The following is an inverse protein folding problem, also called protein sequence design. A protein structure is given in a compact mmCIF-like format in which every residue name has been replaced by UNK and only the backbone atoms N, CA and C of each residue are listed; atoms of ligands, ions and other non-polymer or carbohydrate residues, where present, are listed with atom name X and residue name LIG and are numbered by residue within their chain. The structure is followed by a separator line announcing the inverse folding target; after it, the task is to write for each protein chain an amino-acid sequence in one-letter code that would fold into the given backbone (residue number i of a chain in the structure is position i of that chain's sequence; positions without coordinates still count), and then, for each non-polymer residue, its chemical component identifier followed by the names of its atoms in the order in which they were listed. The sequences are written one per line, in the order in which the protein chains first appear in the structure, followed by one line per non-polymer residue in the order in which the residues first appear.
data_IF_757472645629
#
_entry.id   IF_757472645629
#
_cell.length_a   1.000
_cell.length_b   1.000
_cell.length_c   1.000
_cell.angle_alpha   90.00
_cell.angle_beta   90.00
_cell.angle_gamma   90.00
#
_symmetry.space_group_name_H-M   'P 1'
#
loop_
_entity.id
_entity.type
_entity.pdbx_description
1 polymer ?
2 non-polymer ?
3 water ?
#
# COMPACT_ATOMS: atom_id res chain seq x y z
N UNK A 6 -13.79 -33.25 9.66
CA UNK A 6 -13.25 -32.84 8.33
C UNK A 6 -13.52 -31.36 8.03
N UNK A 7 -12.61 -30.50 8.48
CA UNK A 7 -12.57 -29.13 7.97
C UNK A 7 -11.62 -29.01 6.80
N UNK A 8 -10.81 -30.04 6.60
CA UNK A 8 -9.86 -30.02 5.50
C UNK A 8 -10.14 -31.04 4.40
N UNK A 9 -10.01 -30.55 3.18
CA UNK A 9 -10.04 -31.38 2.00
C UNK A 9 -8.57 -31.51 1.65
N UNK A 10 -8.07 -32.75 1.56
CA UNK A 10 -6.65 -32.88 1.19
C UNK A 10 -6.43 -32.70 -0.33
N UNK A 11 -5.38 -31.99 -0.69
CA UNK A 11 -5.09 -31.66 -2.08
C UNK A 11 -3.73 -32.19 -2.49
N UNK A 12 -3.63 -32.62 -3.75
CA UNK A 12 -2.35 -32.94 -4.37
C UNK A 12 -1.54 -31.65 -4.45
N UNK A 13 -0.23 -31.76 -4.27
CA UNK A 13 0.66 -30.60 -4.39
C UNK A 13 0.68 -30.04 -5.81
N UNK A 14 0.26 -28.77 -5.96
CA UNK A 14 0.26 -28.10 -7.26
C UNK A 14 -1.09 -27.90 -7.94
N UNK A 15 -2.12 -28.62 -7.47
CA UNK A 15 -3.49 -28.55 -8.02
C UNK A 15 -4.25 -27.34 -7.48
N UNK A 16 -4.09 -26.18 -8.14
CA UNK A 16 -4.74 -24.93 -7.74
C UNK A 16 -6.27 -25.02 -7.68
N UNK A 17 -6.83 -25.94 -8.46
CA UNK A 17 -8.28 -26.14 -8.47
C UNK A 17 -8.71 -26.73 -7.13
N UNK A 18 -8.01 -27.78 -6.69
CA UNK A 18 -8.34 -28.40 -5.41
C UNK A 18 -8.08 -27.44 -4.24
N UNK A 19 -7.00 -26.67 -4.34
CA UNK A 19 -6.65 -25.72 -3.32
C UNK A 19 -7.72 -24.64 -3.16
N UNK A 20 -8.26 -24.18 -4.29
CA UNK A 20 -9.27 -23.15 -4.28
C UNK A 20 -10.54 -23.62 -3.58
N UNK A 21 -11.02 -24.81 -3.90
CA UNK A 21 -12.21 -25.28 -3.19
C UNK A 21 -11.93 -25.73 -1.75
N UNK A 22 -10.68 -26.09 -1.44
CA UNK A 22 -10.29 -26.37 -0.06
C UNK A 22 -10.32 -25.07 0.75
N UNK A 23 -9.82 -23.98 0.15
CA UNK A 23 -9.84 -22.66 0.73
C UNK A 23 -11.26 -22.17 1.01
N UNK A 24 -12.15 -22.35 0.03
CA UNK A 24 -13.57 -22.02 0.21
C UNK A 24 -14.13 -22.77 1.43
N UNK A 25 -14.01 -24.10 1.42
CA UNK A 25 -14.39 -24.97 2.57
C UNK A 25 -13.85 -24.48 3.90
N UNK A 26 -12.55 -24.19 3.92
CA UNK A 26 -11.87 -23.85 5.15
C UNK A 26 -12.43 -22.59 5.76
N UNK A 27 -12.56 -21.53 4.96
CA UNK A 27 -13.01 -20.23 5.42
C UNK A 27 -14.45 -20.21 5.93
N UNK A 28 -15.33 -20.95 5.25
CA UNK A 28 -16.71 -21.13 5.69
C UNK A 28 -16.76 -21.87 7.04
N UNK A 29 -16.09 -23.03 7.11
CA UNK A 29 -16.07 -23.79 8.37
C UNK A 29 -15.49 -22.98 9.53
N UNK A 30 -14.45 -22.18 9.26
CA UNK A 30 -13.79 -21.38 10.29
C UNK A 30 -14.32 -19.94 10.43
N UNK A 31 -15.28 -19.52 9.60
CA UNK A 31 -15.74 -18.12 9.55
C UNK A 31 -16.13 -17.54 10.90
N UNK A 32 -16.79 -18.34 11.73
CA UNK A 32 -17.27 -17.87 13.01
C UNK A 32 -16.48 -18.50 14.17
N UNK A 33 -15.33 -19.08 13.82
CA UNK A 33 -14.33 -19.49 14.79
C UNK A 33 -14.57 -20.90 15.26
N UNK A 34 -13.50 -21.55 15.74
CA UNK A 34 -13.59 -22.91 16.31
C UNK A 34 -12.77 -22.98 17.60
N UNK A 35 -13.40 -22.65 18.74
CA UNK A 35 -12.63 -22.33 19.96
C UNK A 35 -11.92 -23.55 20.54
N UNK A 36 -12.45 -24.74 20.28
CA UNK A 36 -11.85 -25.98 20.72
C UNK A 36 -10.51 -26.25 20.00
N UNK A 37 -10.35 -25.69 18.81
CA UNK A 37 -9.10 -25.80 18.05
C UNK A 37 -8.29 -24.48 18.08
N UNK A 38 -8.79 -23.48 18.79
CA UNK A 38 -8.13 -22.16 18.86
C UNK A 38 -8.23 -21.41 17.51
N UNK A 39 -9.29 -21.67 16.75
CA UNK A 39 -9.45 -21.01 15.46
C UNK A 39 -10.27 -19.73 15.65
N UNK A 40 -9.68 -18.60 15.30
CA UNK A 40 -10.33 -17.31 15.47
C UNK A 40 -11.42 -17.10 14.43
N UNK A 41 -12.47 -16.33 14.78
CA UNK A 41 -13.46 -16.06 13.74
C UNK A 41 -12.86 -15.15 12.68
N UNK A 42 -13.00 -15.49 11.39
CA UNK A 42 -12.45 -14.60 10.32
C UNK A 42 -13.45 -13.81 9.48
N UNK A 43 -14.71 -14.20 9.56
CA UNK A 43 -15.75 -13.46 8.88
C UNK A 43 -17.09 -13.71 9.58
N UNK A 44 -17.57 -12.73 10.38
CA UNK A 44 -16.93 -11.40 10.61
C UNK A 44 -15.69 -11.45 11.58
N UNK A 45 -14.62 -10.71 11.25
CA UNK A 45 -13.41 -10.64 12.11
C UNK A 45 -13.48 -9.35 12.87
N UNK A 46 -13.32 -9.40 14.19
CA UNK A 46 -13.32 -8.13 14.96
C UNK A 46 -11.89 -7.78 15.46
N UNK A 47 -11.48 -6.55 15.24
CA UNK A 47 -10.22 -6.09 15.77
C UNK A 47 -10.45 -5.19 16.98
N UNK A 48 -10.16 -5.72 18.18
CA UNK A 48 -10.29 -4.97 19.43
C UNK A 48 -9.76 -3.56 19.30
N UNK A 49 -8.46 -3.47 18.98
CA UNK A 49 -7.69 -2.26 19.11
C UNK A 49 -6.55 -2.25 18.12
N UNK A 50 -6.42 -1.16 17.38
CA UNK A 50 -5.32 -0.93 16.49
C UNK A 50 -5.00 0.56 16.43
N UNK A 51 -3.76 0.92 16.76
CA UNK A 51 -3.25 2.28 16.52
C UNK A 51 -2.36 2.32 15.30
N UNK A 52 -2.42 3.46 14.61
CA UNK A 52 -1.59 3.77 13.49
C UNK A 52 -1.10 5.21 13.61
N UNK A 53 0.21 5.46 13.46
CA UNK A 53 0.68 6.87 13.37
C UNK A 53 0.61 7.27 11.91
N UNK A 54 0.32 8.52 11.58
CA UNK A 54 0.51 8.98 10.22
C UNK A 54 2.00 9.07 9.80
N UNK A 55 2.47 8.14 8.91
CA UNK A 55 3.84 8.14 8.37
C UNK A 55 4.41 9.54 8.05
N UNK A 56 3.58 10.49 7.66
CA UNK A 56 4.06 11.80 7.26
C UNK A 56 3.63 12.90 8.20
N UNK A 57 3.15 12.51 9.38
CA UNK A 57 2.79 13.42 10.46
C UNK A 57 2.76 12.70 11.83
N UNK A 58 3.83 12.84 12.60
CA UNK A 58 4.01 12.13 13.89
C UNK A 58 3.00 12.52 14.99
N UNK A 59 2.37 13.67 14.80
CA UNK A 59 1.42 14.23 15.74
C UNK A 59 -0.06 13.84 15.48
N UNK A 60 -0.27 12.89 14.56
CA UNK A 60 -1.60 12.35 14.28
C UNK A 60 -1.53 10.92 14.65
N UNK A 61 -2.36 10.57 15.62
CA UNK A 61 -2.50 9.21 16.08
C UNK A 61 -3.96 8.82 15.75
N UNK A 62 -4.12 7.70 15.05
CA UNK A 62 -5.43 7.16 14.74
C UNK A 62 -5.57 5.95 15.61
N UNK A 63 -6.63 5.92 16.39
CA UNK A 63 -6.87 4.78 17.25
C UNK A 63 -8.23 4.20 16.83
N UNK A 64 -8.21 2.93 16.40
CA UNK A 64 -9.40 2.16 16.00
C UNK A 64 -9.82 1.23 17.09
N UNK A 65 -11.12 1.16 17.30
CA UNK A 65 -11.68 0.26 18.29
C UNK A 65 -12.86 -0.57 17.77
N UNK A 66 -12.78 -1.88 18.02
CA UNK A 66 -13.82 -2.84 17.66
C UNK A 66 -14.18 -2.79 16.19
N UNK A 67 -13.17 -2.96 15.35
CA UNK A 67 -13.44 -2.86 13.94
C UNK A 67 -14.17 -4.12 13.56
N UNK A 68 -15.21 -3.93 12.77
CA UNK A 68 -15.98 -5.05 12.23
C UNK A 68 -15.64 -5.20 10.76
N UNK A 69 -15.13 -6.36 10.41
CA UNK A 69 -14.56 -6.58 9.09
C UNK A 69 -15.20 -7.79 8.40
N UNK A 70 -15.90 -7.53 7.30
CA UNK A 70 -16.53 -8.65 6.59
C UNK A 70 -15.87 -8.81 5.23
N UNK A 71 -15.84 -10.02 4.70
CA UNK A 71 -15.33 -10.30 3.35
C UNK A 71 -14.14 -11.26 3.23
N UNK A 72 -13.58 -11.72 4.35
CA UNK A 72 -12.43 -12.65 4.32
C UNK A 72 -12.81 -14.11 4.00
N UNK A 73 -14.01 -14.54 4.32
CA UNK A 73 -14.38 -15.92 3.99
C UNK A 73 -14.45 -16.15 2.45
N UNK A 74 -14.50 -15.04 1.69
CA UNK A 74 -14.56 -15.10 0.22
C UNK A 74 -13.33 -14.60 -0.50
N UNK A 75 -12.17 -14.68 0.16
CA UNK A 75 -10.91 -14.37 -0.46
C UNK A 75 -10.49 -15.45 -1.46
N UNK A 76 -9.80 -15.00 -2.49
CA UNK A 76 -9.43 -15.84 -3.62
C UNK A 76 -7.92 -15.93 -3.63
N UNK A 77 -7.39 -17.14 -3.77
CA UNK A 77 -5.93 -17.31 -3.95
C UNK A 77 -5.54 -16.70 -5.27
N UNK A 78 -4.58 -15.77 -5.26
CA UNK A 78 -4.04 -15.24 -6.51
C UNK A 78 -2.60 -15.70 -6.78
N UNK A 79 -1.92 -16.21 -5.76
CA UNK A 79 -0.58 -16.78 -5.89
C UNK A 79 -0.29 -17.75 -4.74
N UNK A 80 0.21 -18.93 -5.10
CA UNK A 80 0.66 -19.90 -4.13
C UNK A 80 1.99 -20.47 -4.60
N UNK A 81 3.05 -20.21 -3.86
CA UNK A 81 4.35 -20.84 -4.14
C UNK A 81 4.91 -21.62 -2.94
N UNK A 82 4.79 -22.95 -3.03
CA UNK A 82 5.26 -23.84 -1.98
C UNK A 82 6.54 -24.59 -2.43
N UNK A 83 7.66 -24.22 -1.82
CA UNK A 83 8.94 -24.86 -2.10
C UNK A 83 9.14 -26.00 -1.09
N UNK A 84 8.97 -27.25 -1.53
CA UNK A 84 9.12 -28.38 -0.59
C UNK A 84 10.55 -28.67 -0.13
N UNK A 85 11.54 -28.04 -0.77
CA UNK A 85 12.96 -28.17 -0.39
C UNK A 85 13.37 -27.13 0.65
N UNK A 86 13.25 -25.86 0.30
CA UNK A 86 13.59 -24.79 1.24
C UNK A 86 12.52 -24.64 2.35
N UNK A 87 11.51 -25.51 2.33
CA UNK A 87 10.36 -25.51 3.26
C UNK A 87 9.69 -24.12 3.51
N UNK A 88 9.18 -23.51 2.44
CA UNK A 88 8.56 -22.18 2.49
C UNK A 88 7.20 -22.15 1.78
N UNK A 89 6.37 -21.18 2.18
CA UNK A 89 5.08 -20.91 1.52
C UNK A 89 5.00 -19.42 1.19
N UNK A 90 4.57 -19.10 -0.01
CA UNK A 90 4.13 -17.74 -0.33
C UNK A 90 2.67 -17.85 -0.72
N UNK A 91 1.82 -17.17 0.03
CA UNK A 91 0.41 -17.06 -0.26
C UNK A 91 0.03 -15.61 -0.48
N UNK A 92 -0.77 -15.36 -1.52
CA UNK A 92 -1.31 -14.02 -1.80
C UNK A 92 -2.78 -14.23 -2.04
N UNK A 93 -3.64 -13.39 -1.46
CA UNK A 93 -5.09 -13.52 -1.69
C UNK A 93 -5.71 -12.18 -1.99
N UNK A 94 -6.87 -12.25 -2.66
CA UNK A 94 -7.66 -11.08 -3.02
C UNK A 94 -8.88 -11.09 -2.15
N UNK A 95 -9.09 -10.00 -1.44
CA UNK A 95 -10.25 -9.93 -0.54
C UNK A 95 -11.00 -8.64 -0.75
N UNK A 96 -12.31 -8.76 -0.76
CA UNK A 96 -13.20 -7.62 -0.75
C UNK A 96 -13.61 -7.33 0.69
N UNK A 97 -13.06 -6.24 1.25
CA UNK A 97 -13.26 -5.92 2.67
C UNK A 97 -14.31 -4.83 2.88
N UNK A 98 -15.19 -5.04 3.86
CA UNK A 98 -15.98 -3.94 4.39
C UNK A 98 -15.67 -3.82 5.87
N UNK A 99 -15.30 -2.60 6.26
CA UNK A 99 -14.77 -2.31 7.58
C UNK A 99 -15.55 -1.17 8.24
N UNK A 100 -15.95 -1.42 9.48
CA UNK A 100 -16.68 -0.45 10.26
C UNK A 100 -16.27 -0.53 11.71
N UNK A 101 -16.13 0.64 12.34
CA UNK A 101 -15.71 0.66 13.72
C UNK A 101 -15.52 2.04 14.29
N UNK A 102 -15.26 2.06 15.58
CA UNK A 102 -14.92 3.27 16.30
C UNK A 102 -13.52 3.68 15.89
N UNK A 103 -13.39 5.00 15.66
CA UNK A 103 -12.15 5.70 15.42
C UNK A 103 -11.95 6.90 16.39
N UNK A 104 -10.71 7.02 16.91
CA UNK A 104 -10.28 8.22 17.63
C UNK A 104 -9.10 8.84 16.91
N UNK A 105 -9.28 10.08 16.45
CA UNK A 105 -8.23 10.88 15.85
C UNK A 105 -7.67 11.89 16.88
N UNK A 106 -6.41 11.65 17.30
CA UNK A 106 -5.65 12.54 18.17
C UNK A 106 -4.74 13.47 17.40
N UNK A 107 -5.02 14.76 17.45
CA UNK A 107 -4.09 15.75 16.98
C UNK A 107 -3.29 16.23 18.22
N UNK A 108 -2.32 15.41 18.64
CA UNK A 108 -1.55 15.62 19.87
C UNK A 108 -0.94 17.01 19.99
N UNK A 109 -0.45 17.55 18.86
CA UNK A 109 0.13 18.88 18.84
C UNK A 109 -0.77 20.03 19.22
N UNK A 110 -2.08 19.78 19.22
CA UNK A 110 -3.08 20.83 19.43
C UNK A 110 -3.89 20.49 20.67
N UNK A 111 -3.65 19.31 21.22
CA UNK A 111 -4.42 18.74 22.30
C UNK A 111 -5.91 18.59 21.93
N UNK A 112 -6.17 18.21 20.68
CA UNK A 112 -7.54 18.00 20.19
C UNK A 112 -7.83 16.54 19.87
N UNK A 113 -9.11 16.20 19.80
CA UNK A 113 -9.52 14.83 19.66
C UNK A 113 -10.87 14.85 18.97
N UNK A 114 -11.14 13.78 18.25
CA UNK A 114 -12.32 13.62 17.43
C UNK A 114 -12.68 12.14 17.54
N UNK A 115 -13.89 11.88 18.05
CA UNK A 115 -14.42 10.52 18.14
C UNK A 115 -15.51 10.32 17.06
N UNK A 116 -15.75 9.07 16.70
CA UNK A 116 -16.72 8.78 15.65
C UNK A 116 -16.70 7.36 15.15
N UNK A 117 -17.31 7.19 13.99
CA UNK A 117 -17.43 5.89 13.33
C UNK A 117 -16.76 5.99 12.01
N UNK A 118 -16.02 4.95 11.70
CA UNK A 118 -15.22 4.90 10.50
C UNK A 118 -15.69 3.78 9.61
N UNK A 119 -15.82 4.09 8.34
CA UNK A 119 -16.20 3.04 7.40
C UNK A 119 -15.21 2.98 6.26
N UNK A 120 -14.83 1.76 5.90
CA UNK A 120 -14.00 1.51 4.69
C UNK A 120 -14.38 0.28 3.87
N UNK A 121 -14.48 0.51 2.56
CA UNK A 121 -14.66 -0.55 1.56
C UNK A 121 -13.52 -0.50 0.54
N UNK A 122 -12.88 -1.63 0.36
CA UNK A 122 -11.81 -1.71 -0.63
C UNK A 122 -11.53 -3.15 -0.96
N UNK A 123 -10.83 -3.39 -2.05
CA UNK A 123 -10.27 -4.72 -2.34
C UNK A 123 -8.78 -4.71 -2.06
N UNK A 124 -8.28 -5.66 -1.28
CA UNK A 124 -6.86 -5.68 -1.03
C UNK A 124 -6.28 -6.94 -1.59
N UNK A 125 -4.96 -6.91 -1.78
CA UNK A 125 -4.20 -8.13 -2.02
C UNK A 125 -3.18 -8.27 -0.88
N UNK A 126 -3.33 -9.33 -0.11
CA UNK A 126 -2.45 -9.55 1.03
C UNK A 126 -1.48 -10.64 0.68
N UNK A 127 -0.21 -10.37 0.97
CA UNK A 127 0.85 -11.31 0.73
C UNK A 127 1.53 -11.81 2.03
N UNK A 128 1.48 -13.13 2.24
CA UNK A 128 2.19 -13.70 3.37
C UNK A 128 3.25 -14.73 2.95
N UNK A 129 4.39 -14.65 3.61
CA UNK A 129 5.48 -15.59 3.40
C UNK A 129 5.81 -16.27 4.73
N UNK A 130 5.83 -17.60 4.75
CA UNK A 130 6.24 -18.31 5.97
C UNK A 130 7.02 -19.59 5.72
N UNK A 131 8.03 -19.80 6.57
CA UNK A 131 8.75 -21.07 6.60
C UNK A 131 7.90 -22.07 7.33
N UNK A 132 8.20 -23.35 7.18
CA UNK A 132 7.57 -24.34 8.00
C UNK A 132 8.57 -25.46 8.28
N UNK A 133 8.30 -26.25 9.32
CA UNK A 133 8.83 -27.62 9.38
C UNK A 133 7.76 -28.71 9.50
N UNK A 134 8.12 -29.91 9.05
CA UNK A 134 7.32 -31.09 9.30
C UNK A 134 7.83 -31.78 10.57
N UNK A 135 6.93 -32.05 11.51
CA UNK A 135 7.34 -32.64 12.80
C UNK A 135 6.28 -33.51 13.47
N UNK A 136 6.74 -34.63 14.04
CA UNK A 136 5.86 -35.61 14.68
C UNK A 136 5.43 -35.27 16.12
N UNK A 137 4.27 -35.77 16.48
CA UNK A 137 3.69 -35.70 17.81
C UNK A 137 4.34 -36.71 18.73
N UNK A 138 4.01 -36.63 20.01
CA UNK A 138 4.32 -37.70 20.95
C UNK A 138 3.47 -38.94 20.65
N UNK A 139 2.25 -38.71 20.17
CA UNK A 139 1.38 -39.78 19.63
C UNK A 139 1.85 -40.32 18.27
N UNK A 140 2.88 -39.69 17.72
CA UNK A 140 3.51 -40.16 16.48
C UNK A 140 2.81 -39.75 15.19
N UNK A 141 1.99 -38.70 15.26
CA UNK A 141 1.24 -38.18 14.10
C UNK A 141 2.01 -36.97 13.56
N UNK A 142 2.15 -36.86 12.24
CA UNK A 142 2.96 -35.78 11.65
C UNK A 142 2.19 -34.48 11.44
N UNK A 143 2.80 -33.36 11.81
CA UNK A 143 2.19 -32.04 11.66
C UNK A 143 3.11 -31.07 10.99
N UNK A 144 2.50 -30.16 10.23
CA UNK A 144 3.16 -28.91 9.83
C UNK A 144 3.31 -28.01 11.05
N UNK A 145 4.49 -27.40 11.20
CA UNK A 145 4.65 -26.25 12.08
C UNK A 145 4.98 -25.01 11.28
N UNK A 146 4.04 -24.07 11.26
CA UNK A 146 4.19 -22.86 10.46
C UNK A 146 4.83 -21.75 11.30
N UNK A 147 6.00 -21.27 10.84
CA UNK A 147 6.77 -20.30 11.60
C UNK A 147 6.12 -18.94 11.42
N UNK A 148 6.60 -17.93 12.16
CA UNK A 148 6.00 -16.61 12.05
C UNK A 148 6.12 -16.07 10.63
N UNK A 149 5.04 -15.52 10.11
CA UNK A 149 4.96 -15.15 8.69
C UNK A 149 5.40 -13.71 8.54
N UNK A 150 5.84 -13.33 7.33
CA UNK A 150 6.03 -11.92 6.96
C UNK A 150 4.82 -11.49 6.09
N UNK A 151 4.34 -10.27 6.27
CA UNK A 151 3.14 -9.79 5.56
C UNK A 151 3.47 -8.59 4.75
N UNK A 152 2.97 -8.57 3.51
CA UNK A 152 3.06 -7.35 2.72
C UNK A 152 1.69 -6.93 2.27
N UNK A 153 1.42 -5.63 2.39
CA UNK A 153 0.15 -5.12 1.84
C UNK A 153 0.36 -4.71 0.38
N UNK A 154 0.38 -5.71 -0.48
CA UNK A 154 0.80 -5.47 -1.89
C UNK A 154 -0.12 -4.47 -2.57
N UNK A 155 -1.43 -4.60 -2.34
CA UNK A 155 -2.36 -3.63 -2.86
C UNK A 155 -3.46 -3.20 -1.84
N UNK A 156 -3.72 -1.90 -1.73
CA UNK A 156 -4.84 -1.52 -0.88
C UNK A 156 -6.10 -1.18 -1.70
N UNK A 157 -6.06 -1.39 -3.01
CA UNK A 157 -7.14 -0.98 -3.94
C UNK A 157 -7.38 0.52 -3.98
N UNK A 158 -8.65 0.93 -4.17
CA UNK A 158 -9.03 2.34 -4.05
C UNK A 158 -10.05 2.46 -2.89
N UNK A 159 -9.58 2.67 -1.64
CA UNK A 159 -10.53 2.57 -0.55
C UNK A 159 -11.61 3.67 -0.54
N UNK A 160 -12.82 3.29 -0.13
CA UNK A 160 -13.89 4.25 0.03
C UNK A 160 -14.07 4.45 1.49
N UNK A 161 -13.74 5.65 1.94
CA UNK A 161 -13.77 5.94 3.36
C UNK A 161 -14.94 6.83 3.76
N UNK A 162 -15.66 6.44 4.79
CA UNK A 162 -16.62 7.37 5.38
C UNK A 162 -16.35 7.59 6.87
N UNK A 163 -16.51 8.84 7.29
CA UNK A 163 -16.64 9.16 8.71
C UNK A 163 -18.03 9.69 9.02
N UNK A 164 -18.52 9.35 10.22
CA UNK A 164 -19.69 9.96 10.89
C UNK A 164 -19.95 11.43 10.52
N UNK A 165 -21.21 11.86 10.66
CA UNK A 165 -21.58 13.22 10.21
C UNK A 165 -21.06 14.31 11.14
N UNK A 166 -21.07 14.03 12.45
CA UNK A 166 -20.61 14.94 13.49
C UNK A 166 -19.09 14.99 13.54
N UNK A 167 -18.46 13.82 13.46
CA UNK A 167 -17.00 13.75 13.32
C UNK A 167 -16.54 14.61 12.15
N UNK A 168 -17.23 14.53 11.02
CA UNK A 168 -16.86 15.33 9.86
C UNK A 168 -16.99 16.82 10.11
N UNK A 169 -18.07 17.24 10.78
CA UNK A 169 -18.35 18.66 11.04
C UNK A 169 -17.32 19.25 11.99
N UNK A 170 -16.87 18.42 12.92
CA UNK A 170 -15.84 18.81 13.85
C UNK A 170 -14.50 19.07 13.11
N UNK A 171 -14.10 18.15 12.23
CA UNK A 171 -12.89 18.36 11.42
C UNK A 171 -13.06 19.52 10.44
N UNK A 172 -14.25 19.68 9.86
CA UNK A 172 -14.51 20.82 8.99
C UNK A 172 -14.38 22.15 9.72
N UNK A 173 -14.77 22.15 11.00
CA UNK A 173 -14.66 23.35 11.85
C UNK A 173 -13.20 23.62 12.28
N UNK A 174 -12.46 22.56 12.61
CA UNK A 174 -11.05 22.67 12.97
C UNK A 174 -10.21 23.12 11.78
N UNK A 175 -10.18 22.32 10.72
CA UNK A 175 -9.41 22.67 9.53
C UNK A 175 -9.87 23.99 8.90
N UNK A 176 -11.18 24.21 8.80
CA UNK A 176 -11.73 25.48 8.28
C UNK A 176 -12.33 25.36 6.89
N UNK A 177 -12.35 24.13 6.38
CA UNK A 177 -12.89 23.81 5.08
C UNK A 177 -14.34 23.31 5.24
N UNK A 178 -15.18 23.49 4.23
CA UNK A 178 -16.55 22.99 4.28
C UNK A 178 -16.64 21.47 4.10
N UNK A 179 -15.70 20.91 3.33
CA UNK A 179 -15.61 19.46 3.12
C UNK A 179 -14.40 18.80 3.82
N UNK A 180 -14.48 17.50 4.03
CA UNK A 180 -13.32 16.68 4.36
C UNK A 180 -12.41 16.58 3.16
N UNK A 181 -11.10 16.73 3.37
CA UNK A 181 -10.16 16.86 2.26
C UNK A 181 -9.23 15.62 2.09
N UNK A 182 -9.43 14.85 0.99
CA UNK A 182 -8.63 13.64 0.78
C UNK A 182 -7.14 13.86 0.58
N UNK A 183 -6.76 14.98 -0.04
CA UNK A 183 -5.33 15.31 -0.17
C UNK A 183 -4.73 15.76 1.15
N UNK A 184 -5.49 15.63 2.23
CA UNK A 184 -4.96 16.09 3.51
C UNK A 184 -5.22 15.22 4.67
N UNK A 185 -4.77 15.68 5.82
CA UNK A 185 -4.83 14.86 6.99
C UNK A 185 -6.18 15.14 7.65
N UNK A 186 -6.80 14.11 8.25
CA UNK A 186 -6.33 12.74 8.39
C UNK A 186 -6.81 11.74 7.32
N UNK A 187 -7.58 12.20 6.34
CA UNK A 187 -8.06 11.28 5.30
C UNK A 187 -6.93 10.53 4.55
N UNK A 188 -5.78 11.18 4.33
CA UNK A 188 -4.64 10.53 3.64
C UNK A 188 -4.19 9.27 4.35
N UNK A 189 -4.17 9.31 5.68
CA UNK A 189 -3.74 8.18 6.45
C UNK A 189 -4.81 7.12 6.48
N UNK A 190 -6.04 7.60 6.67
CA UNK A 190 -7.24 6.76 6.66
C UNK A 190 -7.45 5.95 5.36
N UNK A 191 -7.12 6.55 4.24
CA UNK A 191 -7.09 5.91 2.88
C UNK A 191 -5.96 4.86 2.67
N UNK A 192 -4.84 5.02 3.38
CA UNK A 192 -3.60 4.32 2.98
C UNK A 192 -2.98 3.46 4.05
N UNK A 193 -2.10 4.05 4.86
CA UNK A 193 -1.48 3.35 5.99
C UNK A 193 -2.51 2.67 6.88
N UNK A 194 -3.60 3.36 7.20
CA UNK A 194 -4.59 2.70 8.10
C UNK A 194 -5.13 1.41 7.47
N UNK A 195 -5.41 1.50 6.17
CA UNK A 195 -5.80 0.31 5.40
C UNK A 195 -4.75 -0.76 5.36
N UNK A 196 -3.49 -0.34 5.14
CA UNK A 196 -2.38 -1.31 5.11
C UNK A 196 -2.32 -2.01 6.46
N UNK A 197 -2.40 -1.25 7.54
CA UNK A 197 -2.43 -1.89 8.88
C UNK A 197 -3.66 -2.74 9.18
N UNK A 198 -4.84 -2.24 8.89
CA UNK A 198 -6.03 -3.12 9.01
C UNK A 198 -5.88 -4.43 8.23
N UNK A 199 -5.44 -4.35 6.98
CA UNK A 199 -5.18 -5.58 6.22
C UNK A 199 -4.20 -6.52 6.94
N UNK A 200 -3.12 -5.98 7.53
CA UNK A 200 -2.17 -6.83 8.29
C UNK A 200 -2.82 -7.56 9.45
N UNK A 201 -3.60 -6.82 10.23
CA UNK A 201 -4.40 -7.47 11.31
C UNK A 201 -5.23 -8.61 10.77
N UNK A 202 -5.94 -8.40 9.66
CA UNK A 202 -6.70 -9.51 9.03
C UNK A 202 -5.86 -10.72 8.64
N UNK A 203 -4.71 -10.48 8.01
CA UNK A 203 -3.93 -11.64 7.57
C UNK A 203 -3.17 -12.32 8.70
N UNK A 204 -2.85 -11.57 9.75
CA UNK A 204 -2.44 -12.19 11.03
C UNK A 204 -3.46 -13.25 11.51
N UNK A 205 -4.75 -12.88 11.54
CA UNK A 205 -5.79 -13.85 11.93
C UNK A 205 -5.88 -14.97 10.93
N UNK A 206 -5.81 -14.61 9.66
CA UNK A 206 -5.82 -15.61 8.62
C UNK A 206 -4.68 -16.61 8.78
N UNK A 207 -3.47 -16.12 8.96
CA UNK A 207 -2.32 -17.03 9.06
C UNK A 207 -2.36 -17.76 10.42
N UNK A 208 -2.76 -17.08 11.49
CA UNK A 208 -2.93 -17.81 12.77
C UNK A 208 -3.84 -19.00 12.60
N UNK A 209 -4.94 -18.84 11.85
CA UNK A 209 -5.85 -19.98 11.73
C UNK A 209 -5.24 -21.15 11.00
N UNK A 210 -4.39 -20.85 10.04
CA UNK A 210 -3.67 -21.93 9.35
C UNK A 210 -2.71 -22.60 10.33
N UNK A 211 -1.87 -21.80 10.99
CA UNK A 211 -1.03 -22.29 12.09
C UNK A 211 -1.83 -23.15 13.09
N UNK A 212 -2.86 -22.55 13.67
CA UNK A 212 -3.65 -23.25 14.72
C UNK A 212 -4.18 -24.60 14.26
N UNK A 213 -4.62 -24.66 13.00
CA UNK A 213 -5.24 -25.87 12.47
C UNK A 213 -4.20 -26.95 12.14
N UNK A 214 -3.01 -26.51 11.74
CA UNK A 214 -1.89 -27.39 11.43
C UNK A 214 -1.26 -28.03 12.69
N UNK A 215 -1.57 -27.49 13.87
CA UNK A 215 -1.14 -28.08 15.14
C UNK A 215 -2.00 -29.29 15.38
N UNK A 216 -3.30 -29.15 15.10
CA UNK A 216 -4.29 -30.20 15.35
C UNK A 216 -4.30 -31.30 14.28
N UNK A 217 -4.34 -30.90 13.01
CA UNK A 217 -4.54 -31.84 11.92
C UNK A 217 -3.26 -32.49 11.39
N UNK A 218 -3.31 -33.81 11.10
CA UNK A 218 -2.21 -34.49 10.42
C UNK A 218 -1.85 -33.72 9.16
N UNK A 219 -0.57 -33.62 8.84
CA UNK A 219 -0.15 -32.87 7.68
C UNK A 219 -0.78 -33.44 6.40
N UNK A 220 -0.97 -34.76 6.37
CA UNK A 220 -1.59 -35.46 5.23
C UNK A 220 -3.06 -35.07 4.96
N UNK A 221 -3.60 -34.20 5.82
CA UNK A 221 -4.95 -33.65 5.66
C UNK A 221 -4.90 -32.33 4.89
N UNK A 222 -3.70 -31.81 4.69
CA UNK A 222 -3.47 -30.62 3.88
C UNK A 222 -3.04 -31.00 2.45
N UNK A 223 -2.03 -31.88 2.37
CA UNK A 223 -1.48 -32.38 1.10
C UNK A 223 -1.19 -33.89 1.18
N UNK A 224 -1.51 -34.59 0.09
CA UNK A 224 -1.51 -36.07 0.07
C UNK A 224 -0.15 -36.79 -0.04
N UNK A 225 0.85 -36.18 -0.68
CA UNK A 225 2.13 -36.89 -0.91
C UNK A 225 3.33 -36.44 -0.06
N UNK A 226 3.71 -35.17 -0.21
CA UNK A 226 4.89 -34.62 0.46
C UNK A 226 6.19 -35.20 -0.11
N UNK B 6 5.67 19.90 -30.72
CA UNK B 6 7.08 19.74 -30.25
C UNK B 6 7.20 18.83 -29.00
N UNK B 7 6.32 19.04 -28.02
CA UNK B 7 6.35 18.30 -26.75
C UNK B 7 5.23 17.27 -26.62
N UNK B 8 4.02 17.66 -27.01
CA UNK B 8 2.85 16.82 -26.82
C UNK B 8 2.36 16.30 -28.15
N UNK B 9 1.85 15.08 -28.16
CA UNK B 9 1.04 14.56 -29.26
C UNK B 9 -0.44 14.53 -28.86
N UNK B 10 -1.25 15.45 -29.43
CA UNK B 10 -2.70 15.53 -29.20
C UNK B 10 -3.44 14.24 -29.51
N UNK B 11 -4.43 13.91 -28.70
CA UNK B 11 -5.22 12.71 -28.92
C UNK B 11 -6.70 13.07 -28.93
N UNK B 12 -7.54 12.12 -29.27
CA UNK B 12 -8.95 12.31 -29.06
C UNK B 12 -9.29 11.74 -27.69
N UNK B 13 -10.20 12.39 -26.95
CA UNK B 13 -10.68 11.81 -25.70
C UNK B 13 -11.00 10.32 -25.88
N UNK B 14 -10.56 9.50 -24.92
CA UNK B 14 -10.90 8.07 -24.94
C UNK B 14 -10.23 7.23 -26.01
N UNK B 15 -9.11 7.71 -26.56
CA UNK B 15 -8.28 6.88 -27.45
C UNK B 15 -7.03 6.40 -26.70
N UNK B 16 -7.15 5.26 -26.03
CA UNK B 16 -6.09 4.78 -25.13
C UNK B 16 -4.80 4.35 -25.87
N UNK B 17 -4.89 4.16 -27.19
CA UNK B 17 -3.74 3.72 -27.98
C UNK B 17 -2.83 4.92 -28.21
N UNK B 18 -3.46 6.03 -28.54
CA UNK B 18 -2.81 7.28 -28.82
C UNK B 18 -2.33 7.87 -27.49
N UNK B 19 -3.22 7.84 -26.50
CA UNK B 19 -2.83 8.27 -25.15
C UNK B 19 -1.57 7.57 -24.68
N UNK B 20 -1.51 6.24 -24.86
CA UNK B 20 -0.30 5.51 -24.56
C UNK B 20 0.94 6.01 -25.29
N UNK B 21 0.80 6.33 -26.59
CA UNK B 21 1.96 6.81 -27.36
C UNK B 21 2.36 8.20 -26.91
N UNK B 22 1.35 9.02 -26.59
CA UNK B 22 1.59 10.40 -26.15
C UNK B 22 2.30 10.43 -24.78
N UNK B 23 1.93 9.45 -23.95
CA UNK B 23 2.46 9.27 -22.61
C UNK B 23 3.91 8.84 -22.69
N UNK B 24 4.22 7.87 -23.57
CA UNK B 24 5.61 7.49 -23.84
C UNK B 24 6.47 8.67 -24.34
N UNK B 25 5.95 9.42 -25.30
CA UNK B 25 6.70 10.55 -25.84
C UNK B 25 6.98 11.67 -24.84
N UNK B 26 5.94 12.08 -24.11
CA UNK B 26 6.05 13.08 -23.05
C UNK B 26 7.10 12.70 -22.02
N UNK B 27 6.97 11.49 -21.48
CA UNK B 27 7.91 10.99 -20.47
C UNK B 27 9.33 10.93 -21.01
N UNK B 28 9.47 10.59 -22.30
CA UNK B 28 10.77 10.64 -22.99
C UNK B 28 11.35 12.07 -22.98
N UNK B 29 10.61 13.04 -23.51
CA UNK B 29 11.16 14.40 -23.61
C UNK B 29 11.33 15.12 -22.25
N UNK B 30 10.47 14.80 -21.28
CA UNK B 30 10.58 15.36 -19.93
C UNK B 30 11.56 14.63 -18.96
N UNK B 31 12.04 13.44 -19.31
CA UNK B 31 12.83 12.60 -18.40
C UNK B 31 14.01 13.25 -17.63
N UNK B 32 14.60 14.33 -18.15
CA UNK B 32 15.63 15.06 -17.39
C UNK B 32 15.35 16.56 -17.24
N UNK B 33 14.15 16.97 -17.62
CA UNK B 33 13.64 18.29 -17.28
C UNK B 33 13.59 19.21 -18.48
N UNK B 34 12.71 20.20 -18.44
CA UNK B 34 12.68 21.27 -19.42
C UNK B 34 12.39 22.57 -18.66
N UNK B 35 13.46 23.22 -18.15
CA UNK B 35 13.33 24.38 -17.29
C UNK B 35 12.55 25.56 -17.91
N UNK B 36 12.41 25.57 -19.23
CA UNK B 36 11.60 26.59 -19.91
C UNK B 36 10.15 26.52 -19.46
N UNK B 37 9.60 25.31 -19.47
CA UNK B 37 8.20 25.11 -19.18
C UNK B 37 7.97 24.86 -17.69
N UNK B 38 9.06 24.85 -16.92
CA UNK B 38 9.07 24.57 -15.49
C UNK B 38 8.77 23.08 -15.25
N UNK B 39 9.36 22.24 -16.08
CA UNK B 39 9.19 20.79 -15.98
C UNK B 39 10.37 20.14 -15.27
N UNK B 40 10.11 19.45 -14.16
CA UNK B 40 11.17 18.81 -13.37
C UNK B 40 11.62 17.51 -14.02
N UNK B 41 12.87 17.10 -13.78
CA UNK B 41 13.33 15.80 -14.24
C UNK B 41 12.51 14.70 -13.62
N UNK B 42 12.13 13.70 -14.41
CA UNK B 42 11.35 12.56 -13.89
C UNK B 42 12.09 11.22 -13.91
N UNK B 43 13.19 11.11 -14.65
CA UNK B 43 13.94 9.83 -14.76
C UNK B 43 15.38 10.06 -15.28
N UNK B 44 16.37 10.13 -14.36
CA UNK B 44 16.33 9.97 -12.89
C UNK B 44 15.58 11.08 -12.14
N UNK B 45 14.79 10.68 -11.15
CA UNK B 45 14.12 11.61 -10.24
C UNK B 45 14.87 11.64 -8.91
N UNK B 46 15.17 12.84 -8.45
CA UNK B 46 15.89 12.99 -7.20
C UNK B 46 14.99 13.60 -6.11
N UNK B 47 14.90 12.91 -4.98
CA UNK B 47 14.25 13.55 -3.83
C UNK B 47 15.19 13.79 -2.66
N UNK B 48 15.45 15.08 -2.41
CA UNK B 48 16.37 15.57 -1.37
C UNK B 48 16.19 14.84 -0.04
N UNK B 49 15.00 14.96 0.55
CA UNK B 49 14.75 14.29 1.84
C UNK B 49 13.31 13.95 2.01
N UNK B 50 13.09 12.77 2.58
CA UNK B 50 11.78 12.35 3.01
C UNK B 50 11.94 11.62 4.35
N UNK B 51 11.09 11.98 5.33
CA UNK B 51 10.99 11.22 6.62
C UNK B 51 9.70 10.44 6.66
N UNK B 52 9.77 9.25 7.21
CA UNK B 52 8.64 8.39 7.33
C UNK B 52 8.63 7.83 8.75
N UNK B 53 7.60 8.13 9.55
CA UNK B 53 7.47 7.49 10.89
C UNK B 53 6.88 6.11 10.67
N UNK B 54 7.41 5.08 11.27
CA UNK B 54 6.73 3.79 11.28
C UNK B 54 5.27 3.83 11.86
N UNK B 55 4.23 3.65 10.98
CA UNK B 55 2.80 3.65 11.46
C UNK B 55 2.55 2.72 12.66
N UNK B 56 3.19 1.56 12.73
CA UNK B 56 3.00 0.70 13.91
C UNK B 56 3.99 0.92 15.10
N UNK B 57 4.80 1.98 15.03
CA UNK B 57 5.85 2.22 16.05
C UNK B 57 6.35 3.63 15.94
N UNK B 58 5.82 4.51 16.77
CA UNK B 58 6.21 5.93 16.80
C UNK B 58 7.67 6.18 17.17
N UNK B 59 8.34 5.15 17.67
CA UNK B 59 9.72 5.25 18.11
C UNK B 59 10.73 5.26 16.93
N UNK B 60 10.21 5.06 15.72
CA UNK B 60 11.10 4.84 14.58
C UNK B 60 10.88 5.93 13.60
N UNK B 61 11.93 6.73 13.39
CA UNK B 61 11.92 7.71 12.34
C UNK B 61 12.95 7.28 11.25
N UNK B 62 12.45 7.06 10.03
CA UNK B 62 13.29 6.78 8.86
C UNK B 62 13.51 8.12 8.15
N UNK B 63 14.79 8.48 7.93
CA UNK B 63 15.16 9.72 7.24
C UNK B 63 15.89 9.34 5.95
N UNK B 64 15.40 9.82 4.80
CA UNK B 64 16.00 9.54 3.47
C UNK B 64 16.50 10.84 2.94
N UNK B 65 17.73 10.81 2.39
CA UNK B 65 18.24 11.95 1.61
C UNK B 65 18.71 11.52 0.21
N UNK B 66 18.55 12.42 -0.73
CA UNK B 66 19.07 12.19 -2.11
C UNK B 66 18.73 10.81 -2.66
N UNK B 67 17.46 10.40 -2.55
CA UNK B 67 17.11 9.10 -3.11
C UNK B 67 17.23 9.25 -4.63
N UNK B 68 17.77 8.21 -5.27
CA UNK B 68 17.82 8.25 -6.72
C UNK B 68 16.86 7.21 -7.31
N UNK B 69 15.88 7.69 -8.03
CA UNK B 69 14.82 6.80 -8.54
C UNK B 69 14.77 6.79 -10.08
N UNK B 70 14.87 5.59 -10.65
CA UNK B 70 14.75 5.37 -12.10
C UNK B 70 13.56 4.45 -12.39
N UNK B 71 12.90 4.66 -13.54
CA UNK B 71 11.88 3.77 -14.05
C UNK B 71 10.61 4.47 -14.52
N UNK B 72 10.45 5.75 -14.16
CA UNK B 72 9.20 6.48 -14.39
C UNK B 72 9.00 6.86 -15.87
N UNK B 73 10.11 7.06 -16.60
CA UNK B 73 10.18 7.13 -18.08
C UNK B 73 9.21 6.18 -18.74
N UNK B 74 9.15 4.97 -18.17
CA UNK B 74 8.49 3.84 -18.79
C UNK B 74 7.16 3.46 -18.16
N UNK B 75 6.54 4.35 -17.39
CA UNK B 75 5.28 3.95 -16.77
C UNK B 75 4.17 3.72 -17.79
N UNK B 76 3.31 2.76 -17.54
CA UNK B 76 2.24 2.39 -18.47
C UNK B 76 0.88 2.75 -17.85
N UNK B 77 -0.01 3.37 -18.63
CA UNK B 77 -1.38 3.64 -18.15
C UNK B 77 -2.11 2.36 -17.83
N UNK B 78 -2.67 2.26 -16.64
CA UNK B 78 -3.44 1.07 -16.32
C UNK B 78 -4.89 1.43 -16.19
N UNK B 79 -5.16 2.74 -16.07
CA UNK B 79 -6.50 3.25 -15.96
C UNK B 79 -6.49 4.75 -16.20
N UNK B 80 -7.38 5.22 -17.07
CA UNK B 80 -7.58 6.65 -17.29
C UNK B 80 -9.06 6.99 -17.36
N UNK B 81 -9.52 7.85 -16.47
CA UNK B 81 -10.90 8.33 -16.58
C UNK B 81 -11.02 9.84 -16.53
N UNK B 82 -11.33 10.42 -17.68
CA UNK B 82 -11.63 11.85 -17.77
C UNK B 82 -13.13 12.05 -17.92
N UNK B 83 -13.69 12.83 -17.00
CA UNK B 83 -15.10 13.22 -17.01
C UNK B 83 -15.14 14.68 -17.43
N UNK B 84 -15.70 15.00 -18.59
CA UNK B 84 -15.68 16.40 -19.07
C UNK B 84 -16.64 17.39 -18.44
N UNK B 85 -17.80 16.91 -17.98
CA UNK B 85 -18.75 17.75 -17.21
C UNK B 85 -18.18 18.08 -15.82
N UNK B 86 -17.95 17.04 -15.04
CA UNK B 86 -17.42 17.18 -13.68
C UNK B 86 -16.00 17.79 -13.68
N UNK B 87 -15.34 17.73 -14.84
CA UNK B 87 -13.96 18.23 -15.04
C UNK B 87 -12.94 17.56 -14.11
N UNK B 88 -12.91 16.23 -14.10
CA UNK B 88 -12.07 15.45 -13.17
C UNK B 88 -11.29 14.41 -13.93
N UNK B 89 -10.05 14.16 -13.51
CA UNK B 89 -9.22 13.08 -14.06
C UNK B 89 -8.89 12.05 -13.00
N UNK B 90 -9.08 10.77 -13.32
CA UNK B 90 -8.47 9.66 -12.58
C UNK B 90 -7.42 9.05 -13.49
N UNK B 91 -6.17 9.04 -13.01
CA UNK B 91 -5.00 8.51 -13.73
C UNK B 91 -4.20 7.54 -12.89
N UNK B 92 -4.10 6.29 -13.34
CA UNK B 92 -3.33 5.25 -12.69
C UNK B 92 -2.25 4.77 -13.65
N UNK B 93 -0.99 4.76 -13.20
CA UNK B 93 0.12 4.19 -13.98
C UNK B 93 0.85 3.05 -13.24
N UNK B 94 1.44 2.12 -14.00
CA UNK B 94 2.21 1.01 -13.44
C UNK B 94 3.66 1.29 -13.76
N UNK B 95 4.49 1.34 -12.73
CA UNK B 95 5.89 1.75 -12.92
C UNK B 95 6.83 0.77 -12.23
N UNK B 96 7.95 0.46 -12.88
CA UNK B 96 8.97 -0.41 -12.24
C UNK B 96 10.06 0.48 -11.64
N UNK B 97 10.09 0.58 -10.33
CA UNK B 97 10.99 1.53 -9.75
C UNK B 97 12.23 0.85 -9.16
N UNK B 98 13.37 1.44 -9.49
CA UNK B 98 14.62 1.10 -8.84
C UNK B 98 14.99 2.30 -7.95
N UNK B 99 15.13 2.06 -6.65
CA UNK B 99 15.34 3.14 -5.68
C UNK B 99 16.65 2.90 -4.91
N UNK B 100 17.42 3.97 -4.76
CA UNK B 100 18.75 3.92 -4.18
C UNK B 100 18.99 5.26 -3.52
N UNK B 101 19.38 5.25 -2.25
CA UNK B 101 19.75 6.52 -1.58
C UNK B 101 20.24 6.38 -0.15
N UNK B 102 20.41 7.53 0.51
CA UNK B 102 20.85 7.49 1.92
C UNK B 102 19.67 7.36 2.88
N UNK B 103 19.85 6.48 3.87
CA UNK B 103 18.94 6.27 4.98
C UNK B 103 19.52 6.52 6.40
N UNK B 104 18.87 7.41 7.17
CA UNK B 104 19.14 7.56 8.61
C UNK B 104 17.96 6.96 9.37
N UNK B 105 18.18 5.78 9.96
CA UNK B 105 17.25 5.10 10.87
C UNK B 105 17.49 5.46 12.37
N UNK B 106 16.45 5.96 13.03
CA UNK B 106 16.50 6.49 14.39
C UNK B 106 15.56 5.74 15.32
N UNK B 107 16.15 5.01 16.26
CA UNK B 107 15.36 4.43 17.32
C UNK B 107 15.44 5.39 18.49
N UNK B 108 14.62 6.43 18.44
CA UNK B 108 14.57 7.48 19.46
C UNK B 108 14.46 7.00 20.91
N UNK B 109 13.63 5.98 21.16
CA UNK B 109 13.51 5.39 22.51
C UNK B 109 14.82 4.89 23.12
N UNK B 110 15.84 4.76 22.28
CA UNK B 110 17.06 4.11 22.71
C UNK B 110 18.17 5.08 22.50
N UNK B 111 17.83 6.28 22.05
CA UNK B 111 18.81 7.29 21.65
C UNK B 111 19.81 6.82 20.57
N UNK B 112 19.47 5.73 19.88
CA UNK B 112 20.31 5.18 18.82
C UNK B 112 20.02 5.72 17.41
N UNK B 113 21.00 5.57 16.51
CA UNK B 113 20.89 6.11 15.14
C UNK B 113 21.89 5.55 14.16
N UNK B 114 21.39 5.07 13.03
CA UNK B 114 22.18 4.31 12.07
C UNK B 114 22.06 4.88 10.67
N UNK B 115 23.21 5.12 10.04
CA UNK B 115 23.24 5.56 8.64
C UNK B 115 23.84 4.47 7.76
N UNK B 116 23.58 4.60 6.47
CA UNK B 116 23.93 3.58 5.49
C UNK B 116 23.24 3.91 4.18
N UNK B 117 23.05 2.89 3.35
CA UNK B 117 22.51 3.10 1.99
C UNK B 117 21.27 2.26 1.83
N UNK B 118 20.27 2.88 1.21
CA UNK B 118 19.00 2.21 0.96
C UNK B 118 18.79 1.85 -0.51
N UNK B 119 18.54 0.58 -0.77
CA UNK B 119 18.07 0.21 -2.11
C UNK B 119 16.74 -0.50 -2.05
N UNK B 120 15.86 -0.14 -2.98
CA UNK B 120 14.60 -0.84 -3.18
C UNK B 120 14.18 -0.89 -4.64
N UNK B 121 13.56 -2.01 -4.98
CA UNK B 121 13.22 -2.38 -6.33
C UNK B 121 11.80 -2.88 -6.31
N UNK B 122 10.87 -2.16 -6.92
CA UNK B 122 9.50 -2.67 -6.90
C UNK B 122 8.64 -2.17 -8.06
N UNK B 123 7.60 -2.93 -8.37
CA UNK B 123 6.54 -2.51 -9.30
C UNK B 123 5.40 -1.85 -8.56
N UNK B 124 5.20 -0.56 -8.82
CA UNK B 124 4.20 0.21 -8.12
C UNK B 124 3.03 0.47 -9.07
N UNK B 125 1.82 0.57 -8.49
CA UNK B 125 0.72 1.29 -9.12
C UNK B 125 0.29 2.52 -8.32
N UNK B 126 0.42 3.70 -8.95
CA UNK B 126 0.02 4.95 -8.31
C UNK B 126 -1.19 5.55 -8.99
N UNK B 127 -2.12 6.05 -8.18
CA UNK B 127 -3.39 6.63 -8.62
C UNK B 127 -3.52 8.09 -8.25
N UNK B 128 -3.73 8.94 -9.24
CA UNK B 128 -3.94 10.33 -8.95
C UNK B 128 -5.31 10.79 -9.43
N UNK B 129 -6.07 11.35 -8.51
CA UNK B 129 -7.27 12.08 -8.88
C UNK B 129 -7.02 13.58 -8.80
N UNK B 130 -7.48 14.31 -9.79
CA UNK B 130 -7.52 15.77 -9.67
C UNK B 130 -8.62 16.33 -10.51
N UNK B 131 -8.93 17.59 -10.26
CA UNK B 131 -9.87 18.34 -11.07
C UNK B 131 -9.12 19.42 -11.80
N UNK B 132 -9.80 20.08 -12.73
CA UNK B 132 -9.23 21.18 -13.47
C UNK B 132 -10.32 22.18 -13.88
N UNK B 133 -9.92 23.41 -14.15
CA UNK B 133 -10.74 24.33 -14.94
C UNK B 133 -10.02 24.71 -16.22
N UNK B 134 -10.79 25.27 -17.16
CA UNK B 134 -10.24 25.90 -18.37
C UNK B 134 -10.17 27.42 -18.19
N UNK B 135 -9.02 28.00 -18.52
CA UNK B 135 -8.86 29.45 -18.44
C UNK B 135 -8.14 30.02 -19.67
N UNK B 136 -8.85 30.82 -20.44
CA UNK B 136 -8.31 31.39 -21.68
C UNK B 136 -7.17 32.36 -21.41
N UNK B 137 -6.19 32.35 -22.30
CA UNK B 137 -4.98 33.17 -22.22
C UNK B 137 -5.38 34.65 -22.24
N UNK B 138 -4.38 35.52 -22.44
CA UNK B 138 -4.65 36.95 -22.55
C UNK B 138 -5.09 37.34 -23.97
N UNK B 139 -5.16 36.32 -24.84
CA UNK B 139 -5.42 36.50 -26.28
C UNK B 139 -6.02 35.27 -26.99
N UNK B 140 -7.00 34.64 -26.34
CA UNK B 140 -7.78 33.57 -26.96
C UNK B 140 -7.33 32.13 -26.73
N UNK B 141 -6.11 31.92 -26.24
CA UNK B 141 -5.60 30.55 -26.07
C UNK B 141 -6.03 29.94 -24.73
N UNK B 142 -6.87 28.89 -24.82
CA UNK B 142 -7.48 28.26 -23.66
C UNK B 142 -6.67 27.07 -23.12
N UNK B 143 -6.32 27.13 -21.84
CA UNK B 143 -5.44 26.15 -21.20
C UNK B 143 -6.10 25.37 -20.07
N UNK B 144 -5.60 24.15 -19.84
CA UNK B 144 -5.99 23.35 -18.68
C UNK B 144 -5.33 23.91 -17.41
N UNK B 145 -6.14 24.20 -16.39
CA UNK B 145 -5.62 24.56 -15.06
C UNK B 145 -5.82 23.38 -14.13
N UNK B 146 -4.74 22.70 -13.77
CA UNK B 146 -4.88 21.48 -12.99
C UNK B 146 -4.71 21.72 -11.49
N UNK B 147 -5.75 21.38 -10.76
CA UNK B 147 -5.84 21.69 -9.35
C UNK B 147 -5.07 20.65 -8.55
N UNK B 148 -4.87 20.89 -7.23
CA UNK B 148 -4.12 19.95 -6.41
C UNK B 148 -4.65 18.53 -6.51
N UNK B 149 -3.76 17.56 -6.57
CA UNK B 149 -4.18 16.19 -6.76
C UNK B 149 -4.21 15.37 -5.48
N UNK B 150 -4.94 14.25 -5.55
CA UNK B 150 -5.01 13.30 -4.47
C UNK B 150 -4.39 12.00 -4.91
N UNK B 151 -3.50 11.45 -4.09
CA UNK B 151 -2.69 10.26 -4.41
C UNK B 151 -3.05 9.08 -3.54
N UNK B 152 -2.93 7.89 -4.12
CA UNK B 152 -3.16 6.64 -3.40
C UNK B 152 -2.14 5.64 -3.85
N UNK B 153 -1.42 5.03 -2.89
CA UNK B 153 -0.47 3.95 -3.25
C UNK B 153 -1.26 2.66 -3.39
N UNK B 154 -1.97 2.54 -4.51
CA UNK B 154 -2.93 1.43 -4.67
C UNK B 154 -2.20 0.13 -4.56
N UNK B 155 -0.99 0.08 -5.12
CA UNK B 155 -0.18 -1.12 -5.04
C UNK B 155 1.30 -0.78 -4.89
N UNK B 156 1.94 -1.46 -3.96
CA UNK B 156 3.36 -1.20 -3.75
C UNK B 156 4.17 -2.39 -4.25
N UNK B 157 3.48 -3.45 -4.64
CA UNK B 157 4.11 -4.65 -5.21
C UNK B 157 4.72 -5.55 -4.17
N UNK B 158 5.75 -6.31 -4.58
CA UNK B 158 6.44 -7.27 -3.70
C UNK B 158 7.89 -6.74 -3.55
N UNK B 159 8.08 -5.65 -2.78
CA UNK B 159 9.33 -4.88 -2.84
C UNK B 159 10.59 -5.60 -2.33
N UNK B 160 11.71 -5.30 -3.00
CA UNK B 160 13.00 -5.94 -2.74
C UNK B 160 13.88 -4.87 -2.15
N UNK B 161 14.14 -5.01 -0.86
CA UNK B 161 14.88 -4.01 -0.09
C UNK B 161 16.26 -4.59 0.20
N UNK B 162 17.29 -3.76 0.05
CA UNK B 162 18.58 -4.12 0.61
C UNK B 162 19.12 -2.95 1.39
N UNK B 163 19.92 -3.27 2.41
CA UNK B 163 20.69 -2.25 3.10
C UNK B 163 22.16 -2.63 3.11
N UNK B 164 23.02 -1.62 3.13
CA UNK B 164 24.46 -1.79 3.37
C UNK B 164 24.82 -3.00 4.25
N UNK B 165 26.00 -3.58 3.99
CA UNK B 165 26.49 -4.72 4.77
C UNK B 165 26.81 -4.30 6.21
N UNK B 166 27.24 -3.04 6.35
CA UNK B 166 27.55 -2.44 7.64
C UNK B 166 26.29 -2.28 8.48
N UNK B 167 25.27 -1.65 7.86
CA UNK B 167 23.95 -1.46 8.45
C UNK B 167 23.41 -2.80 8.89
N UNK B 168 23.25 -3.73 7.96
CA UNK B 168 22.73 -5.04 8.34
C UNK B 168 23.36 -5.48 9.67
N UNK B 169 24.70 -5.58 9.68
CA UNK B 169 25.49 -5.94 10.88
C UNK B 169 25.26 -5.02 12.11
N UNK B 170 25.23 -3.71 11.91
CA UNK B 170 24.94 -2.76 12.99
C UNK B 170 23.52 -2.89 13.57
N UNK B 171 22.53 -3.11 12.71
CA UNK B 171 21.15 -3.42 13.15
C UNK B 171 21.06 -4.79 13.80
N UNK B 172 21.80 -5.77 13.26
CA UNK B 172 21.57 -7.16 13.65
C UNK B 172 22.25 -7.61 14.96
N UNK B 173 22.98 -6.70 15.60
CA UNK B 173 23.37 -6.95 16.99
C UNK B 173 22.84 -5.88 17.96
N UNK B 174 22.28 -4.79 17.41
CA UNK B 174 21.33 -3.98 18.18
C UNK B 174 20.07 -4.80 18.47
N UNK B 175 19.90 -5.89 17.72
CA UNK B 175 18.79 -6.82 17.87
C UNK B 175 19.23 -8.21 18.34
N UNK B 176 20.52 -8.51 18.18
CA UNK B 176 21.05 -9.81 18.56
C UNK B 176 20.64 -10.97 17.67
N UNK B 177 19.82 -10.69 16.64
CA UNK B 177 19.52 -11.67 15.60
C UNK B 177 20.61 -11.62 14.54
N UNK B 178 21.15 -12.76 14.14
CA UNK B 178 22.33 -12.73 13.26
C UNK B 178 22.04 -12.35 11.80
N UNK B 179 20.80 -12.54 11.37
CA UNK B 179 20.31 -11.98 10.10
C UNK B 179 19.18 -10.97 10.31
N UNK B 180 19.11 -9.98 9.44
CA UNK B 180 18.09 -8.95 9.45
C UNK B 180 16.73 -9.58 9.21
N UNK B 181 15.71 -9.19 9.98
CA UNK B 181 14.40 -9.89 9.90
C UNK B 181 13.27 -9.02 9.31
N UNK B 182 12.60 -9.56 8.27
CA UNK B 182 11.52 -8.92 7.54
C UNK B 182 10.19 -8.74 8.34
N UNK B 183 9.82 -9.74 9.14
CA UNK B 183 8.64 -9.65 10.01
C UNK B 183 8.90 -8.81 11.27
N UNK B 184 10.03 -8.11 11.32
CA UNK B 184 10.36 -7.24 12.45
C UNK B 184 10.62 -5.86 11.92
N UNK B 185 10.84 -4.92 12.83
CA UNK B 185 11.29 -3.59 12.45
C UNK B 185 12.82 -3.59 12.35
N UNK B 186 13.41 -2.79 11.44
CA UNK B 186 12.77 -1.76 10.62
C UNK B 186 12.43 -2.18 9.18
N UNK B 187 12.71 -3.42 8.77
CA UNK B 187 12.28 -3.83 7.44
C UNK B 187 10.77 -3.57 7.27
N UNK B 188 9.93 -4.19 8.11
CA UNK B 188 8.46 -4.02 8.04
C UNK B 188 8.10 -2.72 7.36
N UNK B 189 8.65 -1.62 7.86
CA UNK B 189 8.29 -0.26 7.43
C UNK B 189 8.98 0.16 6.16
N UNK B 190 10.21 -0.33 5.94
CA UNK B 190 10.95 0.05 4.73
C UNK B 190 10.35 -0.68 3.54
N UNK B 191 9.86 -1.90 3.77
CA UNK B 191 9.12 -2.66 2.76
C UNK B 191 7.72 -2.11 2.40
N UNK B 192 7.06 -1.44 3.37
CA UNK B 192 5.63 -1.10 3.19
C UNK B 192 5.35 0.40 3.10
N UNK B 193 5.33 1.11 4.23
CA UNK B 193 5.02 2.54 4.20
C UNK B 193 6.06 3.43 3.59
N UNK B 194 7.33 3.11 3.79
CA UNK B 194 8.37 3.89 3.10
C UNK B 194 8.20 3.81 1.55
N UNK B 195 7.88 2.64 1.05
CA UNK B 195 7.55 2.53 -0.41
C UNK B 195 6.40 3.44 -0.84
N UNK B 196 5.34 3.48 -0.03
CA UNK B 196 4.14 4.23 -0.35
C UNK B 196 4.44 5.72 -0.35
N UNK B 197 5.24 6.19 0.61
CA UNK B 197 5.57 7.63 0.63
C UNK B 197 6.59 8.02 -0.49
N UNK B 198 7.50 7.11 -0.78
CA UNK B 198 8.44 7.32 -1.93
C UNK B 198 7.65 7.35 -3.24
N UNK B 199 6.81 6.35 -3.46
CA UNK B 199 5.87 6.39 -4.60
C UNK B 199 5.10 7.74 -4.69
N UNK B 200 4.61 8.25 -3.54
CA UNK B 200 3.86 9.51 -3.52
C UNK B 200 4.67 10.71 -3.93
N UNK B 201 5.87 10.86 -3.35
CA UNK B 201 6.88 11.80 -3.86
C UNK B 201 7.06 11.75 -5.42
N UNK B 202 7.26 10.56 -5.99
CA UNK B 202 7.37 10.44 -7.47
C UNK B 202 6.14 10.97 -8.22
N UNK B 203 4.94 10.57 -7.77
CA UNK B 203 3.71 11.00 -8.43
C UNK B 203 3.38 12.46 -8.25
N UNK B 204 3.85 13.07 -7.15
CA UNK B 204 3.80 14.54 -7.04
C UNK B 204 4.67 15.22 -8.13
N UNK B 205 5.78 14.59 -8.49
CA UNK B 205 6.58 15.18 -9.59
C UNK B 205 5.99 14.88 -10.96
N UNK B 206 5.52 13.64 -11.15
CA UNK B 206 4.73 13.30 -12.35
C UNK B 206 3.61 14.30 -12.59
N UNK B 207 2.79 14.55 -11.57
CA UNK B 207 1.64 15.41 -11.76
C UNK B 207 2.04 16.88 -11.92
N UNK B 208 3.09 17.34 -11.24
CA UNK B 208 3.54 18.72 -11.43
C UNK B 208 3.82 19.01 -12.92
N UNK B 209 4.56 18.14 -13.58
CA UNK B 209 4.92 18.39 -14.97
C UNK B 209 3.72 18.48 -15.90
N UNK B 210 2.67 17.74 -15.58
CA UNK B 210 1.43 17.84 -16.33
C UNK B 210 0.84 19.20 -16.09
N UNK B 211 0.86 19.65 -14.84
CA UNK B 211 0.35 20.99 -14.46
C UNK B 211 1.16 22.12 -15.07
N UNK B 212 2.48 21.97 -15.04
CA UNK B 212 3.40 22.96 -15.59
C UNK B 212 3.24 23.09 -17.10
N UNK B 213 3.20 21.96 -17.80
CA UNK B 213 3.04 21.98 -19.26
C UNK B 213 1.68 22.56 -19.67
N UNK B 214 0.63 22.23 -18.94
CA UNK B 214 -0.72 22.73 -19.23
C UNK B 214 -0.87 24.25 -19.11
N UNK B 215 -0.08 24.86 -18.22
CA UNK B 215 -0.03 26.33 -18.12
C UNK B 215 0.47 26.98 -19.42
N UNK B 216 1.52 26.40 -20.01
CA UNK B 216 2.12 26.94 -21.23
C UNK B 216 1.38 26.56 -22.52
N UNK B 217 1.21 25.26 -22.75
CA UNK B 217 0.64 24.73 -23.98
C UNK B 217 -0.87 24.80 -24.00
N UNK B 218 -1.46 25.10 -25.17
CA UNK B 218 -2.92 25.14 -25.38
C UNK B 218 -3.60 23.82 -25.03
N UNK B 219 -4.82 23.90 -24.54
CA UNK B 219 -5.56 22.72 -24.12
C UNK B 219 -5.74 21.69 -25.26
N UNK B 220 -5.78 22.17 -26.50
CA UNK B 220 -5.94 21.29 -27.65
C UNK B 220 -4.67 20.52 -27.99
N UNK B 221 -3.54 20.90 -27.37
CA UNK B 221 -2.28 20.16 -27.53
C UNK B 221 -2.30 18.79 -26.86
N UNK B 222 -3.17 18.63 -25.87
CA UNK B 222 -3.43 17.37 -25.22
C UNK B 222 -4.61 16.69 -25.91
N UNK B 223 -5.63 17.49 -26.22
CA UNK B 223 -6.90 16.95 -26.72
C UNK B 223 -7.49 17.78 -27.86
N UNK B 224 -7.60 17.12 -29.00
CA UNK B 224 -8.02 17.70 -30.29
C UNK B 224 -9.42 18.27 -30.27
N UNK B 225 -10.32 17.56 -29.57
CA UNK B 225 -11.75 17.66 -29.83
C UNK B 225 -12.60 18.02 -28.60
N UNK B 226 -12.25 19.12 -27.94
CA UNK B 226 -12.96 19.58 -26.72
C UNK B 226 -14.26 20.34 -27.03
N UNK B 227 -15.38 19.80 -26.53
CA UNK B 227 -16.71 20.29 -26.93
C UNK B 227 -17.69 20.56 -25.76
X LIG C 1 -6.69 -20.99 3.90
X LIG C 1 -6.66 -19.74 3.15
X LIG C 1 -6.73 -22.28 3.16
X LIG C 1 -6.68 -20.97 5.13
X LIG C 1 -6.52 -23.49 3.72
X LIG C 1 0.44 -23.99 4.49
X LIG C 1 -6.62 -24.73 2.84
X LIG C 1 -5.57 -24.75 1.72
X LIG C 1 -4.17 -24.64 2.26
X LIG C 1 -3.36 -23.60 1.98
X LIG C 1 -1.97 -23.48 2.55
X LIG C 1 -1.47 -24.78 3.17
X LIG C 1 0.06 -24.72 3.32
X LIG C 1 0.57 -25.41 4.56
X LIG C 1 -0.44 -26.11 5.47
X LIG C 1 -0.06 -26.01 6.93
X LIG C 1 -6.24 -23.65 5.20
X LIG C 1 -3.84 -22.46 1.11
X LIG C 1 1.96 -26.02 4.36
X LIG C 1 -6.43 -18.51 3.84
X LIG D 1 1.82 11.95 -18.52
X LIG D 1 1.76 10.65 -17.89
X LIG D 1 1.31 12.09 -19.90
X LIG D 1 2.28 12.88 -17.89
X LIG D 1 1.05 13.25 -20.56
X LIG D 1 -4.76 15.84 -17.57
X LIG D 1 0.54 13.18 -21.99
X LIG D 1 -0.81 12.46 -22.09
X LIG D 1 -1.96 13.13 -21.36
X LIG D 1 -2.54 12.52 -20.31
X LIG D 1 -3.71 13.11 -19.57
X LIG D 1 -3.63 14.60 -19.29
X LIG D 1 -4.98 15.07 -18.75
X LIG D 1 -5.16 16.58 -18.72
X LIG D 1 -4.07 17.47 -19.27
X LIG D 1 -3.76 18.58 -18.30
X LIG D 1 1.28 14.63 -19.98
X LIG D 1 -2.05 11.19 -19.83
X LIG D 1 -6.58 17.13 -18.65
X LIG D 1 2.57 10.36 -16.77
#
# INVERSE_FOLDING_TARGET
GSDGDALLKPCKLGDMQCLSSATEQFLEKTSKGIPQYDIWPIDPLVVTSLDVIAPSDAGIVIRFKNLNITGLKNQQISDFQMDTKAKTVLLKTKADLHIVGDIVIELTEQSKSFTGLYTADTNVIGAVRYGYNLKNDDNGVQHFEVQPETFTCESIGEPKITLSSDLSSALEKDSGNNSLEPDMEPLKTLRQAAICKIAEACYISVVHNIRASAKILPASSFFENLN
GSDGDALLKPCKLGDMQCLSSATEQFLEKTSKGIPQYDIWPIDPLVVTSLDVIAPSDAGIVIRFKNLNITGLKNQQISDFQMDTKAKTVLLKTKADLHIVGDIVIELTEQSKSFTGLYTADTNVIGAVRYGYNLKNDDNGVQHFEVQPETFTCESIGEPKITLSSDLSSALEKDSGNNSLEPDMEPLKTLRQAAICKIAEACYISVVHNIRASAKILPASSFFENLN
JH2 C1 O1 C2 O2 C3 O3 C4 C5 C6 C7 C8 C9 C10 C11 C12 C13 C14 C15 C16 C17
JH2 C1 O1 C2 O2 C3 O3 C4 C5 C6 C7 C8 C9 C10 C11 C12 C13 C14 C15 C16 C17
#
